data_IF_772399841620
#
_entry.id   IF_772399841620
#
_cell.length_a   1.000
_cell.length_b   1.000
_cell.length_c   1.000
_cell.angle_alpha   90.00
_cell.angle_beta   90.00
_cell.angle_gamma   90.00
#
_symmetry.space_group_name_H-M   'P 1'
#
loop_
_entity.id
_entity.type
_entity.pdbx_description
1 polymer ?
#
# COMPACT_ATOMS: atom_id res chain seq x y z
N UNK A 1 8.50 -11.34 -35.51
CA UNK A 1 9.17 -10.44 -35.29
C UNK A 1 10.54 -9.94 -35.05
N UNK A 2 10.72 -10.24 -34.03
CA UNK A 2 12.46 -10.31 -33.31
C UNK A 2 13.33 -10.70 -34.38
N UNK A 3 12.81 -11.95 -34.77
CA UNK A 3 13.89 -12.55 -36.03
C UNK A 3 13.85 -11.95 -37.18
N UNK A 4 13.06 -11.27 -37.32
CA UNK A 4 12.72 -10.11 -38.77
C UNK A 4 13.54 -8.84 -38.66
N UNK A 5 13.66 -8.18 -37.36
CA UNK A 5 14.14 -7.26 -37.05
C UNK A 5 15.87 -7.39 -36.95
N UNK A 6 16.25 -8.81 -35.88
CA UNK A 6 17.41 -8.97 -35.75
C UNK A 6 18.51 -9.43 -37.15
N UNK A 7 17.69 -9.25 -38.80
CA UNK A 7 18.28 -9.90 -39.94
C UNK A 7 18.13 -8.60 -40.59
N UNK A 8 17.75 -7.43 -40.04
CA UNK A 8 18.17 -5.95 -40.56
C UNK A 8 18.75 -5.31 -40.30
N UNK A 9 19.88 -4.53 -40.48
CA UNK A 9 21.06 -4.03 -40.07
C UNK A 9 20.32 -2.23 -39.91
N UNK A 10 19.80 -1.59 -40.52
CA UNK A 10 19.54 -0.57 -39.90
C UNK A 10 18.38 -0.74 -39.08
N UNK A 11 18.23 -1.72 -37.86
CA UNK A 11 17.24 -1.57 -36.82
C UNK A 11 18.30 -2.02 -35.85
N UNK A 12 19.52 -2.52 -36.14
CA UNK A 12 20.29 -2.61 -34.76
C UNK A 12 20.72 -1.84 -33.86
N UNK A 13 20.27 -0.18 -33.78
CA UNK A 13 20.63 0.76 -33.01
C UNK A 13 19.53 0.43 -32.09
N UNK A 14 17.98 0.60 -32.84
CA UNK A 14 16.61 0.03 -32.14
C UNK A 14 16.76 -0.66 -31.14
N UNK A 15 17.09 -1.90 -31.76
CA UNK A 15 17.48 -3.49 -30.80
C UNK A 15 18.02 -3.00 -29.80
N UNK A 16 19.52 -2.42 -30.00
CA UNK A 16 20.40 -2.02 -29.09
C UNK A 16 20.03 -1.38 -27.78
N UNK A 17 18.97 -0.38 -28.01
CA UNK A 17 18.25 0.24 -26.98
C UNK A 17 17.52 -0.08 -26.58
N UNK A 18 16.80 -0.79 -27.51
CA UNK A 18 15.55 -1.90 -26.51
C UNK A 18 15.90 -2.87 -25.94
N UNK A 19 17.33 -3.34 -26.18
CA UNK A 19 17.91 -4.29 -24.91
C UNK A 19 18.18 -3.66 -24.01
N UNK A 20 18.68 -2.19 -24.30
CA UNK A 20 19.63 -2.09 -23.04
C UNK A 20 20.94 -2.02 -23.11
N UNK A 21 21.40 -2.42 -24.59
CA UNK A 21 22.84 -2.31 -24.70
C UNK A 21 23.20 -1.12 -24.98
N UNK A 22 22.44 -0.28 -25.40
CA UNK A 22 23.05 1.03 -25.52
C UNK A 22 21.67 2.28 -24.70
N UNK A 23 22.14 3.24 -24.56
CA UNK A 23 21.01 4.25 -23.58
C UNK A 23 20.39 5.31 -24.86
N UNK A 24 19.46 5.57 -24.27
CA UNK A 24 18.22 6.35 -25.29
C UNK A 24 19.10 7.59 -26.05
N UNK A 25 19.97 7.97 -24.75
CA UNK A 25 20.73 9.43 -25.09
C UNK A 25 21.89 8.94 -26.21
N UNK A 26 22.70 8.03 -25.93
CA UNK A 26 23.15 6.82 -27.54
C UNK A 26 22.52 6.73 -28.58
N UNK A 27 21.23 6.47 -28.03
CA UNK A 27 20.51 6.32 -29.86
C UNK A 27 19.71 7.52 -30.56
N UNK A 28 19.46 8.26 -29.41
CA UNK A 28 19.09 9.80 -30.49
C UNK A 28 20.35 10.48 -30.87
N UNK A 29 21.56 10.33 -30.67
CA UNK A 29 22.76 11.36 -31.22
C UNK A 29 23.12 9.84 -32.77
N UNK A 30 22.21 9.00 -33.38
CA UNK A 30 22.57 8.24 -34.17
C UNK A 30 21.75 8.44 -34.94
N UNK A 31 21.71 7.64 -36.70
CA UNK A 31 20.93 7.15 -36.88
C UNK A 31 18.91 6.52 -36.34
N UNK A 32 18.11 7.08 -36.40
CA UNK A 32 16.92 6.76 -35.96
C UNK A 32 16.36 6.19 -36.82
N UNK A 33 15.55 4.89 -36.22
CA UNK A 33 14.47 4.41 -36.98
C UNK A 33 13.22 5.55 -37.44
N UNK A 34 12.59 5.84 -38.02
CA UNK A 34 11.25 6.78 -38.80
C UNK A 34 10.24 5.90 -37.47
N UNK A 35 9.67 7.13 -37.15
CA UNK A 35 8.81 7.11 -35.93
C UNK A 35 7.68 6.50 -36.40
N UNK A 36 7.21 7.10 -37.98
CA UNK A 36 5.95 5.98 -38.30
C UNK A 36 6.41 4.38 -38.54
N UNK A 37 7.38 3.69 -38.39
CA UNK A 37 7.47 2.37 -38.21
C UNK A 37 7.48 2.13 -37.23
N UNK A 38 8.03 2.29 -36.09
CA UNK A 38 7.92 2.35 -34.37
C UNK A 38 6.76 1.77 -34.43
N UNK A 39 5.24 3.00 -34.95
CA UNK A 39 4.03 3.17 -34.78
C UNK A 39 3.56 2.17 -35.06
N UNK A 40 3.97 1.69 -36.63
CA UNK A 40 3.75 0.16 -37.28
C UNK A 40 3.84 -0.68 -36.42
N UNK A 41 5.11 -0.77 -35.95
CA UNK A 41 5.39 -2.29 -35.09
C UNK A 41 4.35 -2.57 -33.39
N UNK A 42 4.40 -1.19 -33.26
CA UNK A 42 3.73 -1.44 -32.04
C UNK A 42 2.31 -1.73 -32.51
N UNK A 43 1.19 -1.56 -33.44
CA UNK A 43 0.38 -1.94 -33.95
C UNK A 43 -0.03 -3.19 -34.08
N UNK A 44 1.10 -3.93 -34.88
CA UNK A 44 0.95 -4.96 -35.58
C UNK A 44 1.61 -5.86 -34.09
N UNK A 45 2.24 -5.78 -33.30
CA UNK A 45 2.32 -6.05 -31.61
C UNK A 45 0.80 -6.17 -31.08
N UNK A 46 0.04 -5.10 -30.86
CA UNK A 46 -1.56 -5.10 -30.36
C UNK A 46 -2.12 -5.89 -31.21
N UNK A 47 -2.01 -6.26 -32.70
CA UNK A 47 -3.01 -6.87 -33.63
C UNK A 47 -2.29 -8.38 -32.81
N UNK A 48 -1.54 -8.65 -32.84
CA UNK A 48 -0.83 -9.97 -32.79
C UNK A 48 -0.81 -10.81 -31.11
N UNK A 49 -1.30 -9.45 -30.22
CA UNK A 49 -1.30 -9.84 -28.28
C UNK A 49 -2.27 -10.93 -28.43
N UNK A 50 -1.94 -12.11 -27.62
CA UNK A 50 -2.79 -12.99 -27.23
C UNK A 50 -3.45 -12.32 -25.84
N UNK A 51 -3.19 -11.69 -25.25
CA UNK A 51 -3.31 -10.77 -24.41
C UNK A 51 -3.04 -9.92 -24.27
N UNK A 52 -4.01 -8.25 -24.05
CA UNK A 52 -3.67 -7.17 -23.73
C UNK A 52 -3.99 -6.20 -22.32
N UNK A 53 -3.17 -5.96 -21.97
CA UNK A 53 -3.24 -5.89 -20.73
C UNK A 53 -3.03 -4.02 -20.63
N UNK A 54 -4.18 -3.40 -20.14
CA UNK A 54 -4.30 -1.94 -20.18
C UNK A 54 -5.54 -1.51 -19.19
N UNK A 55 -5.44 -0.36 -19.11
CA UNK A 55 -6.38 0.13 -17.84
C UNK A 55 -7.39 0.93 -18.12
N UNK A 56 -8.48 1.15 -17.79
CA UNK A 56 -9.73 0.60 -18.46
C UNK A 56 -10.10 2.43 -18.93
N UNK A 57 -9.50 3.26 -18.93
CA UNK A 57 -9.49 4.22 -19.57
C UNK A 57 -8.39 4.32 -20.75
N UNK A 58 -7.18 3.90 -21.03
CA UNK A 58 -6.91 3.59 -22.00
C UNK A 58 -7.57 2.47 -23.16
N UNK A 59 -8.23 1.12 -22.59
CA UNK A 59 -8.60 0.33 -23.22
C UNK A 59 -9.69 0.78 -24.57
N UNK A 60 -10.29 2.44 -24.10
CA UNK A 60 -10.94 2.92 -25.02
C UNK A 60 -10.70 4.18 -26.03
N UNK A 61 -9.09 4.10 -25.69
CA UNK A 61 -8.15 4.56 -27.01
C UNK A 61 -7.51 4.10 -28.26
N UNK A 62 -8.10 3.96 -29.56
CA UNK A 62 -6.52 3.45 -30.24
C UNK A 62 -5.60 3.86 -29.77
N UNK A 63 -4.71 2.29 -30.09
CA UNK A 63 -5.23 1.11 -30.85
C UNK A 63 -5.96 0.15 -29.83
N UNK A 64 -6.08 0.07 -28.67
CA UNK A 64 -6.68 -0.57 -28.02
C UNK A 64 -7.96 -0.70 -28.23
N UNK A 65 -8.77 0.03 -28.16
CA UNK A 65 -10.08 -0.06 -28.28
C UNK A 65 -10.50 -1.39 -30.07
N UNK A 66 -9.66 -0.87 -31.04
CA UNK A 66 -10.06 -1.74 -31.84
C UNK A 66 -9.54 -3.03 -31.87
N UNK A 67 -8.45 -3.64 -31.25
CA UNK A 67 -8.54 -4.65 -30.49
C UNK A 67 -9.31 -5.30 -29.33
N UNK A 68 -9.97 -4.27 -28.69
CA UNK A 68 -10.79 -4.71 -27.53
C UNK A 68 -11.97 -5.27 -28.37
N UNK A 69 -12.62 -4.60 -29.63
CA UNK A 69 -14.24 -4.65 -30.51
C UNK A 69 -13.92 -5.70 -31.39
N UNK A 70 -12.71 -5.89 -31.92
CA UNK A 70 -12.56 -6.96 -33.07
C UNK A 70 -11.67 -8.28 -32.87
N UNK A 71 -11.16 -8.76 -31.53
CA UNK A 71 -10.26 -9.38 -31.23
C UNK A 71 -10.47 -10.17 -29.96
N UNK A 72 -10.72 -9.36 -29.02
CA UNK A 72 -11.02 -9.81 -27.24
C UNK A 72 -12.06 -11.13 -27.51
N UNK A 73 -11.85 -11.66 -26.70
CA UNK A 73 -13.00 -13.14 -26.57
C UNK A 73 -13.59 -13.15 -25.13
N UNK A 74 -12.80 -12.10 -24.40
CA UNK A 74 -13.23 -12.00 -23.01
C UNK A 74 -12.59 -10.92 -22.44
N UNK A 75 -12.67 -10.36 -21.06
CA UNK A 75 -12.22 -9.32 -20.30
C UNK A 75 -11.98 -9.90 -18.81
N UNK A 76 -10.38 -9.74 -18.55
CA UNK A 76 -10.62 -9.80 -17.22
C UNK A 76 -10.01 -7.97 -16.33
N UNK A 77 -10.65 -8.41 -15.32
CA UNK A 77 -10.35 -7.05 -14.37
C UNK A 77 -9.64 -7.47 -12.94
N UNK A 78 -8.55 -7.19 -12.74
CA UNK A 78 -7.94 -7.45 -11.83
C UNK A 78 -8.02 -5.88 -11.11
N UNK A 79 -7.77 -6.24 -9.39
CA UNK A 79 -8.32 -4.86 -8.23
C UNK A 79 -9.54 -4.37 -8.64
N UNK A 80 -10.31 -4.95 -9.15
CA UNK A 80 -11.71 -4.32 -9.38
C UNK A 80 -12.59 -4.00 -8.01
N UNK A 81 -11.79 -3.88 -6.86
CA UNK A 81 -12.36 -3.38 -5.65
C UNK A 81 -11.75 -2.05 -5.65
N UNK A 82 -10.96 -1.56 -6.33
CA UNK A 82 -10.61 -0.16 -6.23
C UNK A 82 -11.06 0.45 -7.55
N UNK A 83 -11.44 0.14 -8.49
CA UNK A 83 -12.25 0.83 -10.00
C UNK A 83 -13.38 1.33 -9.35
N UNK A 84 -13.88 2.54 -10.53
CA UNK A 84 -15.48 3.05 -10.29
C UNK A 84 -16.06 2.11 -10.94
N UNK A 85 -17.60 1.87 -10.97
CA UNK A 85 -18.28 1.71 -11.94
C UNK A 85 -18.27 1.63 -13.38
N UNK A 86 -18.05 2.72 -13.58
CA UNK A 86 -18.28 3.71 -14.80
C UNK A 86 -16.42 3.12 -15.48
N UNK A 87 -15.48 3.04 -14.70
CA UNK A 87 -14.19 2.33 -15.54
C UNK A 87 -14.28 0.98 -16.10
N UNK A 88 -15.31 0.47 -14.63
CA UNK A 88 -15.83 -0.91 -15.45
C UNK A 88 -16.76 -0.83 -16.75
N UNK A 89 -17.82 0.02 -17.04
CA UNK A 89 -18.35 0.11 -17.46
C UNK A 89 -17.61 0.23 -19.52
N UNK A 90 -16.57 1.20 -19.12
CA UNK A 90 -15.49 2.02 -20.23
C UNK A 90 -14.70 0.80 -20.72
N UNK A 91 -14.56 -0.35 -19.81
CA UNK A 91 -13.50 -1.53 -20.31
C UNK A 91 -14.86 -2.84 -20.41
N UNK A 92 -16.06 -3.49 -20.17
CA UNK A 92 -16.74 -4.26 -20.49
C UNK A 92 -17.83 -3.34 -21.13
N UNK A 93 -18.71 -2.46 -20.32
CA UNK A 93 -19.83 -2.13 -20.92
C UNK A 93 -20.64 -2.99 -21.85
N UNK A 94 -21.10 -2.75 -23.34
CA UNK A 94 -22.04 -3.16 -23.87
C UNK A 94 -20.99 -4.28 -24.77
N UNK A 95 -19.75 -4.83 -24.67
CA UNK A 95 -19.31 -5.68 -25.64
C UNK A 95 -19.65 -7.16 -25.35
N UNK A 96 -20.65 -7.23 -24.35
CA UNK A 96 -21.35 -8.54 -24.26
C UNK A 96 -20.35 -10.10 -23.91
N UNK A 97 -18.96 -9.59 -23.90
CA UNK A 97 -18.06 -10.42 -23.74
C UNK A 97 -17.60 -11.15 -22.05
N UNK A 98 -17.64 -11.97 -21.96
CA UNK A 98 -17.54 -12.91 -20.99
C UNK A 98 -16.43 -12.00 -20.25
N UNK A 99 -16.44 -11.84 -18.64
CA UNK A 99 -16.12 -10.83 -17.78
C UNK A 99 -15.60 -11.63 -16.63
N UNK A 100 -14.45 -11.85 -16.22
CA UNK A 100 -13.87 -12.43 -14.85
C UNK A 100 -13.43 -10.77 -13.93
N UNK A 101 -13.97 -10.72 -13.15
CA UNK A 101 -13.47 -9.80 -12.17
C UNK A 101 -13.04 -10.39 -10.57
N UNK A 102 -12.21 -9.60 -10.56
CA UNK A 102 -10.55 -10.30 -9.61
C UNK A 102 -10.37 -9.18 -8.10
N UNK A 103 -10.15 -9.05 -7.04
CA UNK A 103 -10.07 -8.36 -6.16
C UNK A 103 -10.48 -8.46 -4.99
N UNK A 104 -10.41 -7.48 -3.71
CA UNK A 104 -10.91 -7.30 -2.56
C UNK A 104 -11.58 -5.92 -2.24
N UNK A 105 -13.00 -6.37 -2.14
CA UNK A 105 -13.54 -5.27 -1.29
C UNK A 105 -13.42 -4.53 -0.34
N UNK A 106 -12.53 -5.33 0.53
CA UNK A 106 -12.29 -4.85 2.04
C UNK A 106 -11.09 -4.04 2.09
N UNK A 107 -10.36 -3.91 0.68
CA UNK A 107 -9.36 -3.61 0.86
C UNK A 107 -9.60 -1.67 -0.33
N UNK A 108 -8.65 -1.33 -0.79
CA UNK A 108 -8.95 0.31 -1.26
C UNK A 108 -10.24 0.21 -2.32
N UNK A 109 -11.16 1.29 -1.76
CA UNK A 109 -11.89 1.57 -2.79
C UNK A 109 -11.79 2.83 -3.16
N UNK A 110 -12.91 2.90 -4.47
CA UNK A 110 -12.37 3.69 -5.57
C UNK A 110 -12.18 5.13 -4.96
N UNK A 111 -11.62 6.20 -5.66
CA UNK A 111 -10.98 7.19 -5.02
C UNK A 111 -12.06 8.53 -5.71
N UNK A 112 -12.98 9.02 -4.64
CA UNK A 112 -14.07 10.12 -4.96
C UNK A 112 -12.99 11.34 -4.12
N UNK A 113 -12.89 12.31 -5.28
CA UNK A 113 -11.72 13.23 -4.41
C UNK A 113 -13.23 14.12 -3.69
N UNK A 114 -14.53 14.36 -4.44
CA UNK A 114 -15.55 15.41 -3.53
C UNK A 114 -15.86 14.47 -2.43
N UNK A 115 -15.85 13.60 -2.09
CA UNK A 115 -16.36 13.01 -1.15
C UNK A 115 -16.76 14.13 0.24
N UNK A 116 -15.83 14.25 0.75
CA UNK A 116 -15.66 15.24 1.67
C UNK A 116 -15.92 16.73 1.67
N UNK A 117 -15.95 17.05 0.56
CA UNK A 117 -16.51 18.83 -0.38
C UNK A 117 -17.96 18.97 0.17
N UNK A 118 -17.41 20.26 1.17
CA UNK A 118 -18.79 20.99 1.59
C UNK A 118 -19.02 22.63 1.01
N UNK A 119 -19.92 22.72 0.78
CA UNK A 119 -20.75 24.38 1.27
C UNK A 119 -19.97 25.31 1.96
N UNK A 120 -20.23 26.73 1.74
CA UNK A 120 -20.50 27.25 3.04
C UNK A 120 -20.86 27.10 3.73
N UNK A 121 -22.66 26.50 3.71
CA UNK A 121 -23.42 25.81 4.48
C UNK A 121 -23.42 24.78 5.40
N UNK A 122 -21.83 23.92 5.00
CA UNK A 122 -21.26 22.62 5.57
C UNK A 122 -22.55 21.32 4.81
N UNK A 123 -22.98 22.00 3.54
CA UNK A 123 -24.32 21.15 2.70
C UNK A 123 -22.87 20.19 1.63
N UNK A 124 -22.84 18.87 1.99
CA UNK A 124 -22.02 18.18 0.73
C UNK A 124 -22.18 18.24 -0.65
N UNK A 125 -21.30 18.87 -1.25
CA UNK A 125 -21.52 19.38 -2.56
C UNK A 125 -21.78 17.87 -3.21
N UNK A 126 -20.93 16.98 -3.44
CA UNK A 126 -21.61 15.43 -4.04
C UNK A 126 -21.82 14.55 -3.15
N UNK A 127 -23.79 15.27 -3.45
CA UNK A 127 -24.37 13.81 -2.19
C UNK A 127 -24.28 12.45 -2.49
N UNK A 128 -23.87 12.20 -3.73
CA UNK A 128 -23.79 10.74 -4.58
C UNK A 128 -22.32 10.10 -4.24
N UNK A 129 -21.32 11.11 -3.52
CA UNK A 129 -20.18 10.55 -3.21
C UNK A 129 -20.37 9.54 -2.77
N UNK A 130 -21.06 8.61 -1.81
CA UNK A 130 -20.73 7.50 -1.12
C UNK A 130 -21.31 6.36 -2.02
N UNK A 131 -22.06 6.75 -3.39
CA UNK A 131 -22.32 5.66 -4.11
C UNK A 131 -21.52 5.41 -5.40
N UNK A 132 -20.18 6.64 -5.37
CA UNK A 132 -19.23 6.06 -6.47
C UNK A 132 -18.28 5.28 -5.65
N UNK A 133 -18.38 5.45 -3.94
CA UNK A 133 -17.62 4.53 -3.39
C UNK A 133 -17.58 2.93 -3.73
N UNK A 134 -18.70 2.61 -4.27
CA UNK A 134 -19.31 1.28 -4.56
C UNK A 134 -18.28 0.48 -5.45
N UNK A 135 -17.30 0.19 -5.56
CA UNK A 135 -17.19 -0.83 -6.73
C UNK A 135 -17.64 -2.11 -7.46
N UNK A 136 -17.43 -1.67 -8.43
CA UNK A 136 -18.33 -3.07 -9.38
C UNK A 136 -18.15 -4.49 -8.38
N UNK A 137 -17.11 -4.52 -8.01
CA UNK A 137 -16.84 -5.83 -7.36
C UNK A 137 -17.79 -5.85 -6.22
N UNK A 138 -18.06 -5.09 -5.66
CA UNK A 138 -18.94 -4.89 -4.46
C UNK A 138 -20.63 -4.58 -4.57
N UNK A 139 -20.39 -4.16 -5.88
CA UNK A 139 -22.01 -4.12 -6.39
C UNK A 139 -22.48 -5.25 -6.52
N UNK A 140 -21.91 -5.77 -7.49
CA UNK A 140 -22.16 -7.55 -8.01
C UNK A 140 -22.12 -8.71 -6.81
N UNK A 141 -21.24 -8.48 -6.12
CA UNK A 141 -21.34 -9.54 -4.51
C UNK A 141 -22.77 -9.17 -3.99
N UNK A 142 -22.72 -7.87 -3.85
CA UNK A 142 -24.48 -7.27 -2.90
C UNK A 142 -25.33 -7.45 -4.04
N UNK A 143 -24.96 -7.82 -5.46
CA UNK A 143 -26.65 -8.66 -6.09
C UNK A 143 -27.16 -9.87 -6.08
N UNK A 144 -26.24 -10.41 -5.42
CA UNK A 144 -26.11 -11.96 -5.11
C UNK A 144 -25.55 -12.87 -6.22
N UNK A 145 -24.70 -12.19 -7.20
CA UNK A 145 -23.57 -12.85 -7.76
C UNK A 145 -22.73 -13.84 -7.37
N UNK A 146 -22.65 -15.14 -7.85
CA UNK A 146 -22.14 -15.67 -7.42
C UNK A 146 -20.54 -15.55 -7.38
N UNK A 147 -19.72 -15.72 -5.75
CA UNK A 147 -18.76 -15.41 -5.80
C UNK A 147 -17.50 -16.55 -5.61
N UNK A 148 -15.77 -16.75 -6.03
CA UNK A 148 -15.01 -17.34 -5.17
C UNK A 148 -14.41 -16.63 -4.65
N UNK A 149 -14.24 -17.02 -3.50
CA UNK A 149 -13.40 -16.72 -2.59
C UNK A 149 -11.84 -17.58 -2.49
N UNK A 150 -10.99 -17.18 -2.44
CA UNK A 150 -9.59 -17.87 -1.97
C UNK A 150 -9.37 -18.12 -0.42
N UNK A 151 -9.13 -19.44 -0.02
CA UNK A 151 -9.04 -19.26 1.04
C UNK A 151 -7.55 -20.04 2.13
N UNK A 152 -6.31 -19.45 1.27
CA UNK A 152 -4.94 -19.95 1.43
C UNK A 152 -3.98 -19.05 0.92
N UNK A 153 -3.62 -17.94 2.41
CA UNK A 153 -2.79 -17.42 2.09
C UNK A 153 -1.26 -17.62 1.94
N UNK A 154 -0.72 -17.18 0.77
CA UNK A 154 0.68 -18.03 0.21
C UNK A 154 2.02 -16.76 0.63
N UNK A 155 1.16 -15.68 1.15
CA UNK A 155 2.55 -14.05 1.17
C UNK A 155 3.00 -13.92 2.62
N UNK A 156 2.12 -14.17 3.98
CA UNK A 156 2.93 -13.72 5.18
C UNK A 156 3.32 -14.90 5.79
N UNK A 157 4.16 -15.28 6.33
CA UNK A 157 4.48 -16.20 7.48
C UNK A 157 3.26 -16.18 8.73
N UNK A 158 3.39 -17.49 8.82
CA UNK A 158 2.26 -17.51 9.82
C UNK A 158 2.27 -17.04 11.34
N UNK A 159 1.07 -16.09 11.81
CA UNK A 159 0.82 -14.88 12.62
C UNK A 159 0.61 -13.65 12.23
N UNK A 160 1.08 -13.20 10.94
CA UNK A 160 1.19 -11.95 10.49
C UNK A 160 0.19 -11.60 9.48
N UNK A 161 -0.67 -12.76 9.35
CA UNK A 161 -2.41 -12.25 8.65
C UNK A 161 -3.38 -12.04 9.57
N UNK A 162 -2.91 -12.90 10.58
CA UNK A 162 -4.29 -12.99 11.61
C UNK A 162 -4.76 -11.31 12.42
N UNK A 163 -4.19 -10.61 12.20
CA UNK A 163 -4.59 -9.47 12.79
C UNK A 163 -5.50 -9.23 11.48
N UNK A 164 -5.16 -8.99 10.39
CA UNK A 164 -6.38 -8.74 9.16
C UNK A 164 -7.14 -9.61 9.08
N UNK A 165 -7.15 -10.83 9.16
CA UNK A 165 -8.09 -11.66 9.13
C UNK A 165 -9.12 -11.49 10.58
N UNK A 166 -8.79 -11.25 11.81
CA UNK A 166 -9.58 -11.00 12.86
C UNK A 166 -10.64 -9.67 13.03
N UNK A 167 -10.23 -8.82 11.96
CA UNK A 167 -10.52 -7.30 11.90
C UNK A 167 -11.65 -7.04 11.15
N UNK A 168 -10.91 -7.71 9.66
CA UNK A 168 -11.34 -7.85 8.08
C UNK A 168 -12.18 -8.88 7.44
N UNK A 169 -11.53 -9.60 8.04
CA UNK A 169 -12.08 -11.36 7.43
C UNK A 169 -12.91 -12.19 8.12
N UNK A 170 -13.11 -12.09 9.04
CA UNK A 170 -13.53 -12.90 10.31
C UNK A 170 -14.80 -13.92 9.53
N UNK A 171 -15.36 -13.65 8.88
CA UNK A 171 -16.62 -14.05 8.07
C UNK A 171 -16.20 -15.59 6.94
N UNK A 172 -14.44 -15.62 6.95
CA UNK A 172 -13.88 -16.28 5.97
C UNK A 172 -12.96 -17.10 6.53
N UNK A 173 -13.09 -18.42 6.63
CA UNK A 173 -12.36 -19.24 6.67
C UNK A 173 -11.08 -19.48 5.80
N UNK A 174 -9.89 -19.48 6.47
CA UNK A 174 -8.20 -19.85 5.55
C UNK A 174 -7.79 -20.23 6.31
N UNK A 175 -6.45 -20.50 5.48
CA UNK A 175 -5.50 -21.43 6.53
C UNK A 175 -3.84 -21.10 5.61
N UNK A 176 -2.93 -21.12 6.22
CA UNK A 176 -1.51 -20.56 5.76
C UNK A 176 -1.09 -21.61 4.27
N UNK A 177 -0.67 -21.64 3.68
CA UNK A 177 0.15 -22.14 2.28
C UNK A 177 1.31 -22.92 3.23
N UNK A 178 2.05 -23.58 2.17
CA UNK A 178 3.69 -24.55 2.63
C UNK A 178 4.38 -23.22 2.56
N UNK A 179 4.26 -22.01 1.76
CA UNK A 179 5.44 -20.59 1.77
C UNK A 179 5.38 -19.99 3.43
N UNK A 180 4.40 -20.35 3.41
CA UNK A 180 3.95 -19.45 5.29
C UNK A 180 4.93 -19.94 5.95
N UNK A 181 5.20 -20.91 6.06
CA UNK A 181 5.77 -21.79 7.44
C UNK A 181 7.70 -20.27 7.48
N UNK A 182 7.77 -20.19 8.73
CA UNK A 182 8.76 -19.59 9.24
C UNK A 182 10.72 -20.09 8.87
N UNK A 183 10.66 -20.89 8.45
CA UNK A 183 11.71 -21.34 7.97
C UNK A 183 11.73 -20.83 6.31
N UNK A 184 10.94 -20.30 5.49
CA UNK A 184 10.85 -19.76 4.39
C UNK A 184 11.21 -18.06 4.42
N UNK A 185 10.45 -17.64 5.95
CA UNK A 185 10.78 -16.25 6.86
C UNK A 185 12.05 -15.55 7.71
N UNK A 186 13.32 -16.35 7.20
CA UNK A 186 14.76 -15.95 7.92
C UNK A 186 14.73 -14.52 8.30
N UNK A 187 14.63 -13.49 7.28
CA UNK A 187 14.71 -12.44 7.50
C UNK A 187 14.00 -11.97 9.00
N UNK A 188 12.46 -12.74 8.44
CA UNK A 188 11.57 -12.02 9.69
C UNK A 188 11.83 -12.75 10.99
N UNK A 189 12.93 -14.15 11.20
CA UNK A 189 12.71 -14.41 12.61
C UNK A 189 14.46 -13.42 12.87
N UNK A 190 15.22 -12.84 12.00
CA UNK A 190 16.56 -11.98 12.31
C UNK A 190 15.59 -10.44 12.88
N UNK A 191 14.46 -10.05 12.21
CA UNK A 191 13.87 -9.14 13.11
C UNK A 191 13.33 -9.68 14.39
N UNK A 192 12.73 -10.96 14.62
CA UNK A 192 12.46 -10.59 16.14
C UNK A 192 13.54 -11.03 17.05
N UNK A 193 14.97 -11.55 16.45
CA UNK A 193 15.98 -11.59 17.12
C UNK A 193 16.70 -10.41 17.74
N UNK A 194 16.52 -9.42 16.71
CA UNK A 194 16.90 -8.28 16.71
C UNK A 194 16.23 -7.26 17.84
N UNK A 195 15.27 -7.39 17.41
CA UNK A 195 13.47 -6.33 18.35
C UNK A 195 14.12 -7.19 19.56
N UNK A 196 14.13 -8.58 20.06
CA UNK A 196 14.04 -9.05 21.17
C UNK A 196 15.52 -8.58 22.01
N UNK A 197 16.47 -8.43 21.25
CA UNK A 197 17.79 -7.91 22.14
C UNK A 197 17.69 -6.56 22.51
N UNK A 198 16.96 -5.96 21.41
CA UNK A 198 17.16 -4.18 21.41
C UNK A 198 15.95 -3.87 22.90
N UNK A 199 14.99 -4.51 22.35
CA UNK A 199 13.92 -4.49 23.77
C UNK A 199 13.85 -5.74 24.62
N UNK A 200 14.40 -5.84 25.57
CA UNK A 200 13.70 -7.11 26.30
C UNK A 200 12.64 -6.98 27.17
N UNK A 201 11.61 -5.82 27.12
CA UNK A 201 10.39 -6.43 27.92
C UNK A 201 9.11 -6.48 26.67
N UNK A 202 9.90 -6.59 25.09
CA UNK A 202 8.82 -7.38 24.38
C UNK A 202 8.95 -8.57 24.21
N UNK A 203 7.10 -9.07 24.39
CA UNK A 203 6.92 -10.91 24.20
C UNK A 203 6.81 -11.10 23.14
N UNK A 204 7.86 -12.39 23.22
CA UNK A 204 7.98 -12.92 21.99
C UNK A 204 6.53 -13.56 21.14
N UNK A 205 6.50 -13.69 19.82
CA UNK A 205 5.67 -14.02 19.03
C UNK A 205 5.21 -15.74 19.45
N UNK A 206 4.33 -16.43 19.71
CA UNK A 206 3.89 -17.67 19.98
C UNK A 206 4.41 -18.42 19.00
N UNK A 207 4.98 -19.52 19.31
CA UNK A 207 5.90 -21.02 18.71
C UNK A 207 5.22 -20.94 17.39
N UNK A 208 6.55 -21.00 16.61
CA UNK A 208 6.56 -21.32 14.99
C UNK A 208 5.73 -20.05 14.55
N UNK A 209 5.12 -19.36 14.83
CA UNK A 209 4.91 -17.89 13.97
C UNK A 209 5.56 -16.56 14.24
N UNK A 210 5.24 -15.62 13.59
CA UNK A 210 6.24 -13.91 13.75
C UNK A 210 4.63 -13.15 14.13
N UNK A 211 4.93 -12.47 14.73
CA UNK A 211 3.97 -10.97 15.17
C UNK A 211 4.57 -9.71 15.16
N UNK A 212 3.34 -8.78 14.55
CA UNK A 212 4.02 -7.33 14.14
C UNK A 212 4.57 -6.85 15.06
N UNK A 213 4.97 -5.57 15.11
CA UNK A 213 5.64 -4.97 16.34
C UNK A 213 5.18 -3.44 16.21
N UNK A 214 4.38 -3.02 17.51
CA UNK A 214 4.02 -1.23 17.41
C UNK A 214 5.54 -0.50 18.21
N UNK A 215 5.92 0.59 17.11
CA UNK A 215 6.88 1.44 17.88
C UNK A 215 6.52 2.38 18.09
N UNK A 216 6.04 3.07 19.36
CA UNK A 216 5.74 3.58 19.86
C UNK A 216 6.88 5.25 20.06
N UNK A 217 6.29 6.08 18.67
CA UNK A 217 7.25 7.58 19.16
C UNK A 217 6.64 8.75 19.59
N UNK A 218 7.26 8.85 21.05
CA UNK A 218 7.10 9.81 21.57
C UNK A 218 7.63 11.12 21.94
N UNK A 219 6.42 11.66 22.28
CA UNK A 219 6.59 13.53 22.07
C UNK A 219 6.52 14.12 20.91
N UNK A 220 6.23 13.25 19.81
CA UNK A 220 6.36 13.51 18.00
C UNK A 220 5.29 14.89 17.81
N UNK A 221 6.06 15.78 16.54
CA UNK A 221 4.97 16.55 16.16
C UNK A 221 4.49 16.57 14.88
N UNK A 222 3.08 16.32 14.59
CA UNK A 222 2.52 16.52 13.46
C UNK A 222 2.32 17.81 12.97
N UNK A 223 2.59 18.30 12.06
CA UNK A 223 2.99 19.39 10.83
C UNK A 223 1.49 19.45 9.92
N UNK A 224 0.40 20.17 9.95
CA UNK A 224 -0.52 20.49 8.91
C UNK A 224 -0.52 21.34 7.96
N UNK A 225 -0.49 21.01 6.65
CA UNK A 225 -0.16 22.17 5.67
C UNK A 225 -1.90 22.45 5.47
N UNK A 226 -1.71 24.09 5.51
CA UNK A 226 -2.81 25.08 5.37
C UNK A 226 -3.97 24.60 4.56
N UNK A 227 -3.36 24.72 2.94
CA UNK A 227 -3.97 24.18 2.08
C UNK A 227 -4.81 22.70 1.96
N UNK A 228 -3.73 22.11 1.84
CA UNK A 228 -4.12 20.58 1.55
C UNK A 228 -4.48 19.62 2.73
N UNK A 229 -4.21 20.12 3.84
CA UNK A 229 -4.57 19.38 4.63
C UNK A 229 -3.68 18.14 5.37
N UNK A 230 -2.48 18.34 4.23
CA UNK A 230 -1.51 17.02 4.16
C UNK A 230 -1.00 17.02 5.62
N UNK A 231 -0.83 15.78 6.24
CA UNK A 231 -0.25 16.30 7.45
C UNK A 231 1.33 15.27 7.53
N UNK A 232 1.89 16.13 8.17
CA UNK A 232 3.78 15.40 8.19
C UNK A 232 4.33 15.13 9.39
N UNK A 233 5.19 14.00 9.84
CA UNK A 233 5.17 13.98 11.13
C UNK A 233 6.74 13.67 10.55
N UNK A 234 7.83 14.66 10.87
CA UNK A 234 9.45 14.41 11.15
C UNK A 234 9.50 13.57 12.10
N UNK A 235 9.56 13.32 13.23
CA UNK A 235 10.26 12.43 14.26
C UNK A 235 10.09 11.01 14.04
N UNK A 236 8.67 10.90 13.62
CA UNK A 236 8.37 9.53 13.53
C UNK A 236 9.10 8.98 12.09
N UNK A 237 9.44 9.63 10.97
CA UNK A 237 9.90 9.57 9.78
C UNK A 237 11.95 8.74 9.84
N UNK A 238 12.43 10.15 10.89
CA UNK A 238 13.58 10.02 11.40
C UNK A 238 13.68 8.79 11.88
N UNK A 239 12.86 8.73 13.21
CA UNK A 239 12.66 7.70 14.03
C UNK A 239 12.78 6.45 13.70
N UNK A 240 11.92 5.80 12.16
CA UNK A 240 12.31 4.92 11.59
C UNK A 240 13.09 4.51 10.98
N UNK A 241 13.41 5.54 10.29
CA UNK A 241 15.07 5.42 9.19
C UNK A 241 15.92 5.59 10.42
N UNK A 242 16.25 5.71 11.36
CA UNK A 242 17.31 5.60 12.39
C UNK A 242 17.40 4.32 12.94
N UNK A 243 15.97 3.68 13.18
CA UNK A 243 15.98 2.08 13.80
C UNK A 243 16.50 1.43 12.53
N UNK A 244 15.96 1.95 11.20
CA UNK A 244 15.94 0.39 10.02
C UNK A 244 17.64 0.65 9.91
N UNK A 245 18.31 1.57 9.61
CA UNK A 245 19.69 2.16 9.58
C UNK A 245 20.65 1.19 10.87
N UNK A 246 20.22 1.11 12.26
CA UNK A 246 20.60 0.65 13.22
C UNK A 246 20.61 -1.10 12.58
N UNK A 247 19.27 -1.67 12.18
CA UNK A 247 18.46 -2.97 12.03
C UNK A 247 19.66 -3.45 11.09
N UNK A 248 19.67 -2.48 9.80
CA UNK A 248 20.47 -3.12 8.89
C UNK A 248 21.95 -3.43 8.98
N UNK A 249 22.80 -2.27 10.22
CA UNK A 249 23.95 -2.17 10.42
C UNK A 249 24.33 -3.70 10.82
N UNK A 250 23.26 -3.82 11.91
CA UNK A 250 23.66 -4.83 13.15
C UNK A 250 23.67 -6.31 12.36
N UNK A 251 22.16 -6.66 11.62
CA UNK A 251 22.39 -7.69 11.29
C UNK A 251 22.82 -8.03 9.58
N UNK A 252 23.10 -7.08 9.04
CA UNK A 252 23.20 -7.18 7.81
C UNK A 252 22.13 -7.69 6.32
N UNK A 253 20.79 -7.55 6.81
CA UNK A 253 20.02 -7.39 5.98
C UNK A 253 20.15 -6.58 4.92
N UNK A 254 20.03 -7.41 3.75
CA UNK A 254 19.85 -6.49 2.57
C UNK A 254 18.73 -5.50 2.50
N UNK A 255 18.87 -3.96 2.51
CA UNK A 255 17.77 -3.06 2.36
C UNK A 255 16.66 -3.01 1.44
N UNK A 256 17.26 -3.93 0.36
CA UNK A 256 16.09 -3.78 -0.61
C UNK A 256 14.94 -4.84 -0.21
N UNK A 257 15.02 -5.33 0.50
CA UNK A 257 13.90 -5.97 1.32
C UNK A 257 13.09 -5.65 2.22
N UNK A 258 13.26 -4.69 2.35
CA UNK A 258 12.62 -3.17 3.06
C UNK A 258 11.68 -2.11 2.65
N UNK A 259 10.53 -2.22 3.14
CA UNK A 259 10.00 -0.90 2.24
C UNK A 259 8.90 0.01 3.19
N UNK A 260 8.94 1.40 3.20
CA UNK A 260 8.57 2.02 3.70
C UNK A 260 6.63 2.15 3.09
N UNK A 261 5.82 2.39 4.18
CA UNK A 261 4.47 2.82 3.63
C UNK A 261 3.71 3.99 4.94
N UNK A 262 3.40 4.56 4.13
CA UNK A 262 2.93 6.27 5.07
C UNK A 262 1.35 6.15 4.23
N UNK A 263 0.31 6.81 4.87
CA UNK A 263 -0.49 7.77 4.35
C UNK A 263 -0.54 8.71 3.95
N UNK A 264 0.62 9.86 4.14
CA UNK A 264 0.99 11.11 3.76
C UNK A 264 2.04 11.02 2.90
N UNK A 265 1.62 12.48 1.41
CA UNK A 265 2.37 12.12 0.34
C UNK A 265 3.46 13.01 0.69
N UNK A 266 3.48 14.07 2.51
CA UNK A 266 4.61 14.48 2.54
C UNK A 266 5.47 13.80 3.28
N UNK A 267 5.36 12.97 4.11
CA UNK A 267 5.95 11.74 4.51
C UNK A 267 7.07 11.04 3.67
N UNK A 268 6.14 10.70 2.33
CA UNK A 268 7.36 10.20 1.26
C UNK A 268 8.24 11.13 1.17
N UNK A 269 7.61 11.88 0.64
CA UNK A 269 8.98 13.48 0.23
C UNK A 269 9.99 13.77 1.07
N UNK A 270 9.59 13.60 2.65
CA UNK A 270 10.49 13.95 3.39
C UNK A 270 11.51 12.57 3.38
N UNK A 271 10.79 11.16 3.57
CA UNK A 271 11.80 10.00 3.30
C UNK A 271 12.85 9.81 2.08
N UNK A 272 12.08 10.61 0.97
CA UNK A 272 12.98 10.56 -0.25
C UNK A 272 14.22 11.56 -0.30
N UNK A 273 14.03 12.67 0.35
CA UNK A 273 15.07 13.92 0.72
C UNK A 273 15.64 13.27 1.90
N UNK A 274 15.45 13.14 3.12
CA UNK A 274 15.98 12.04 4.39
C UNK A 274 17.15 11.52 3.96
N UNK A 275 16.85 10.03 3.08
CA UNK A 275 17.60 9.03 2.86
C UNK A 275 18.71 10.01 1.74
N UNK A 276 18.88 10.78 1.16
CA UNK A 276 19.89 11.07 0.61
C UNK A 276 21.05 11.69 1.41
N UNK A 277 20.81 11.87 2.86
CA UNK A 277 21.58 12.16 4.02
C UNK A 277 22.92 10.84 3.92
N UNK A 278 23.99 11.04 3.87
CA UNK A 278 25.06 9.98 4.03
C UNK A 278 24.93 8.85 5.40
N UNK A 279 24.30 9.68 6.30
CA UNK A 279 24.24 8.48 7.27
C UNK A 279 23.09 7.17 7.07
N UNK A 280 22.25 7.55 6.07
CA UNK A 280 21.21 6.41 5.62
C UNK A 280 22.36 6.05 4.07
N UNK A 281 22.91 5.89 3.67
CA UNK A 281 23.44 4.88 2.91
C UNK A 281 23.50 3.86 2.82
N UNK A 282 23.65 3.29 4.31
CA UNK A 282 23.40 1.53 4.49
C UNK A 282 21.71 1.42 3.72
N UNK A 283 21.11 2.46 3.75
CA UNK A 283 19.24 2.25 3.32
C UNK A 283 19.15 2.71 1.70
N UNK A 284 20.18 2.78 0.73
CA UNK A 284 20.23 3.17 -0.35
C UNK A 284 19.07 2.69 -1.28
N UNK A 285 19.40 1.19 -1.18
CA UNK A 285 18.99 0.14 -1.97
C UNK A 285 17.28 -0.20 -1.56
N UNK A 286 16.65 0.42 -0.68
CA UNK A 286 15.41 0.63 -0.04
C UNK A 286 14.60 0.98 -1.09
N UNK A 287 13.52 0.52 -1.93
CA UNK A 287 12.66 0.65 -2.37
C UNK A 287 12.48 2.03 -2.22
N UNK A 288 11.73 2.86 -2.93
CA UNK A 288 11.11 4.63 -2.55
C UNK A 288 10.11 4.06 -1.74
N UNK A 289 9.63 5.07 -1.10
CA UNK A 289 8.48 4.81 -0.22
C UNK A 289 7.06 4.99 -0.92
N UNK A 290 6.54 4.49 -0.33
CA UNK A 290 4.63 4.91 -1.08
C UNK A 290 3.59 5.25 0.08
N UNK A 291 2.93 5.83 -0.34
CA UNK A 291 1.36 6.11 -0.15
C UNK A 291 0.98 4.89 0.34
N UNK A 292 -0.11 4.62 1.19
CA UNK A 292 -0.86 3.39 0.87
C UNK A 292 -1.85 2.69 -0.65
N UNK A 293 -2.29 4.03 -0.70
CA UNK A 293 -2.75 4.22 -2.03
C UNK A 293 -1.91 3.55 -3.14
N UNK A 294 -0.74 4.15 -2.77
CA UNK A 294 0.36 3.66 -4.07
C UNK A 294 0.62 2.47 -4.10
N UNK A 295 0.18 1.64 -2.66
CA UNK A 295 1.30 0.52 -2.57
C UNK A 295 0.63 -0.41 -2.86
N UNK A 296 -0.65 -0.34 -3.19
CA UNK A 296 -1.74 -1.93 -3.68
C UNK A 296 -0.86 -2.83 -4.75
N UNK A 297 -1.23 -3.78 -4.30
CA UNK A 297 -0.29 -5.00 -5.10
C UNK A 297 1.32 -4.79 -5.05
N UNK A 298 1.59 -3.99 -4.63
CA UNK A 298 3.24 -4.35 -3.75
C UNK A 298 3.37 -5.13 -2.87
N UNK A 299 4.67 -5.46 -2.58
CA UNK A 299 4.87 -6.13 -1.37
C UNK A 299 6.85 -6.60 -0.71
N UNK A 300 7.14 -6.52 0.06
CA UNK A 300 8.31 -6.29 0.61
C UNK A 300 8.31 -7.40 2.08
N UNK A 301 9.60 -8.14 2.35
CA UNK A 301 9.88 -8.61 3.41
C UNK A 301 9.76 -8.15 4.25
N UNK A 302 10.07 -7.04 4.86
CA UNK A 302 9.71 -6.00 6.28
C UNK A 302 8.93 -4.99 5.46
N UNK A 303 7.76 -4.88 5.90
CA UNK A 303 7.05 -3.69 5.80
C UNK A 303 7.19 -2.46 7.13
N UNK A 304 7.26 -1.36 6.80
CA UNK A 304 7.48 -0.39 7.91
C UNK A 304 6.60 0.84 7.25
N UNK A 305 5.60 0.65 8.36
CA UNK A 305 4.12 1.50 8.34
C UNK A 305 4.64 2.66 9.22
N UNK A 306 4.32 3.47 8.45
CA UNK A 306 4.43 5.03 9.76
C UNK A 306 3.19 6.07 9.17
N UNK A 307 2.51 5.66 10.58
CA UNK A 307 1.26 6.33 10.27
C UNK A 307 0.72 8.36 10.22
N UNK A 308 2.20 8.46 10.93
CA UNK A 308 2.38 10.08 10.67
C UNK A 308 1.81 11.24 11.40
N UNK A 309 0.63 10.60 12.13
CA UNK A 309 -0.27 11.53 13.12
C UNK A 309 0.62 11.03 14.73
N UNK A 310 -0.39 11.94 15.46
CA UNK A 310 -0.38 11.80 17.00
C UNK A 310 -1.83 12.41 17.50
N UNK A 311 -1.85 11.93 18.84
CA UNK A 311 -3.28 12.05 19.88
C UNK A 311 -4.11 13.61 19.55
N UNK A 312 -2.56 14.02 19.34
CA UNK A 312 -3.10 16.00 19.25
C UNK A 312 -3.97 16.41 17.54
N UNK A 313 -3.45 15.82 16.99
CA UNK A 313 -4.46 15.96 15.47
C UNK A 313 -5.08 14.60 14.99
N UNK A 314 -5.18 13.56 15.42
CA UNK A 314 -6.11 12.58 15.40
C UNK A 314 -5.94 11.62 14.35
N UNK A 315 -6.52 10.23 14.20
CA UNK A 315 -5.52 9.16 13.64
C UNK A 315 -5.46 9.48 12.15
N UNK A 316 -6.36 10.62 11.69
CA UNK A 316 -6.35 11.01 10.44
C UNK A 316 -7.02 9.56 9.37
N UNK A 317 -5.88 9.10 8.07
CA UNK A 317 -6.30 7.98 7.36
C UNK A 317 -6.14 6.88 8.18
N UNK A 318 -6.04 6.62 9.25
CA UNK A 318 -5.50 5.31 9.56
C UNK A 318 -7.31 5.34 10.24
N UNK A 319 -8.25 5.86 10.44
CA UNK A 319 -9.61 5.28 10.31
C UNK A 319 -9.67 4.64 9.73
N UNK A 320 -9.64 4.89 8.40
CA UNK A 320 -10.15 4.35 6.97
C UNK A 320 -9.28 2.56 7.36
N UNK A 321 -10.79 1.68 6.90
CA UNK A 321 -10.54 0.09 7.33
C UNK A 321 -9.74 0.01 6.47
N UNK A 322 -10.41 0.21 5.19
CA UNK A 322 -9.51 -0.11 3.94
C UNK A 322 -7.98 0.06 3.73
N UNK A 323 -7.81 1.05 3.87
CA UNK A 323 -6.67 1.83 3.81
C UNK A 323 -5.55 1.51 5.03
N UNK A 324 -6.52 1.10 6.62
CA UNK A 324 -5.41 0.00 7.03
C UNK A 324 -5.39 -1.32 7.00
N UNK A 325 -5.89 -1.40 6.45
CA UNK A 325 -6.29 -3.30 6.21
C UNK A 325 -4.84 -3.28 5.00
N UNK A 326 -5.01 -2.72 4.14
CA UNK A 326 -3.77 -2.58 3.19
C UNK A 326 -2.66 -2.42 3.68
N UNK A 327 -2.08 -1.44 4.72
CA UNK A 327 -1.16 -0.62 5.16
C UNK A 327 -0.74 -2.21 6.23
N UNK A 328 -1.12 -2.60 6.60
CA UNK A 328 -1.03 -3.77 7.80
C UNK A 328 -0.93 -5.22 6.85
N UNK A 329 -1.12 -5.03 5.50
CA UNK A 329 -0.99 -6.68 4.98
C UNK A 329 -0.09 -6.78 3.48
N UNK A 330 1.00 -5.89 3.45
CA UNK A 330 2.20 -5.81 2.75
C UNK A 330 3.32 -6.42 2.61
N UNK A 331 3.39 -7.24 4.06
CA UNK A 331 4.45 -8.19 4.80
C UNK A 331 4.67 -9.42 4.18
N UNK A 332 5.58 -9.85 3.93
CA UNK A 332 5.82 -11.02 4.34
C UNK A 332 6.43 -11.88 5.11
N UNK A 333 7.24 -11.14 5.76
CA UNK A 333 7.76 -11.65 7.00
C UNK A 333 8.35 -11.10 8.25
N UNK A 334 7.76 -9.78 8.30
CA UNK A 334 7.58 -8.63 9.44
C UNK A 334 6.91 -7.72 9.32
N UNK A 335 6.11 -7.04 10.01
CA UNK A 335 5.49 -5.48 9.78
C UNK A 335 6.21 -4.75 11.12
N UNK A 336 6.41 -3.51 11.01
CA UNK A 336 6.79 -2.73 12.15
C UNK A 336 5.47 -1.00 11.59
N UNK A 337 5.52 -0.88 12.75
CA UNK A 337 4.21 0.28 13.17
C UNK A 337 4.55 1.47 13.64
N UNK A 338 5.43 2.29 13.17
CA UNK A 338 5.80 3.65 14.06
C UNK A 338 4.17 4.27 13.97
N UNK A 339 4.21 5.17 14.76
CA UNK A 339 3.29 6.14 15.12
C UNK A 339 3.12 6.26 16.90
N UNK A 340 2.15 7.28 16.74
CA UNK A 340 1.39 7.04 18.66
C UNK A 340 0.65 6.15 18.53
N UNK A 341 1.33 5.19 20.08
CA UNK A 341 -0.33 4.10 19.97
C UNK A 341 -1.32 4.93 20.82
N UNK A 342 -1.72 5.67 21.39
CA UNK A 342 -2.21 6.84 22.00
C UNK A 342 -3.21 7.23 20.96
N UNK A 343 -2.56 7.63 19.76
CA UNK A 343 -3.41 8.43 18.78
C UNK A 343 -4.99 8.56 18.94
N UNK A 344 -5.42 7.69 19.21
CA UNK A 344 -6.97 7.36 19.90
C UNK A 344 -7.50 7.65 20.98
N UNK A 345 -6.43 8.28 22.05
CA UNK A 345 -6.69 8.49 23.31
C UNK A 345 -5.70 7.10 24.07
N UNK A 346 -5.98 7.18 24.98
CA UNK A 346 -4.51 5.99 26.08
C UNK A 346 -5.51 4.81 25.94
N UNK A 347 -4.04 3.59 25.18
CA UNK A 347 -4.38 2.67 24.41
C UNK A 347 -5.16 1.23 26.08
N UNK A 348 -4.52 1.81 26.90
CA UNK A 348 -5.34 0.98 28.46
C UNK A 348 -6.79 1.35 28.33
N UNK A 349 -6.99 2.24 28.11
CA UNK A 349 -8.47 2.70 28.26
C UNK A 349 -9.27 1.55 27.38
N UNK A 350 -10.39 1.10 28.15
CA UNK A 350 -11.34 0.26 27.90
C UNK A 350 -12.43 0.53 26.73
N UNK A 351 -12.03 -0.55 25.86
CA UNK A 351 -13.14 -0.01 24.52
C UNK A 351 -14.80 0.02 25.15
N UNK A 352 -15.15 1.11 25.23
CA UNK A 352 -16.62 1.07 25.84
C UNK A 352 -17.90 0.66 24.54
N UNK A 353 -18.00 -0.59 24.58
CA UNK A 353 -18.95 -0.75 23.18
C UNK A 353 -18.52 -0.17 22.21
N UNK A 354 -18.82 0.42 20.94
CA UNK A 354 -18.57 1.17 19.78
C UNK A 354 -17.84 2.31 20.06
N UNK A 355 -17.11 2.97 20.62
CA UNK A 355 -16.97 4.20 20.74
C UNK A 355 -15.13 4.07 21.69
N UNK A 356 -14.19 5.14 20.88
CA UNK A 356 -12.95 5.92 21.86
C UNK A 356 -13.12 7.25 22.01
N UNK A 357 -12.63 7.67 22.99
CA UNK A 357 -12.95 8.86 23.23
C UNK A 357 -11.07 9.82 23.19
N UNK A 358 -11.66 10.51 21.97
CA UNK A 358 -10.18 11.54 22.01
C UNK A 358 -10.02 12.32 22.96
N UNK A 359 -8.78 12.82 23.33
CA UNK A 359 -8.74 13.95 23.74
C UNK A 359 -8.30 15.38 23.29
N UNK A 360 -8.73 15.73 24.04
CA UNK A 360 -8.75 17.37 23.70
C UNK A 360 -8.41 18.43 22.80
N UNK A 361 -8.81 18.67 21.56
CA UNK A 361 -8.49 19.79 20.81
C UNK A 361 -7.96 21.05 21.74
N UNK A 362 -7.62 21.82 20.34
CA UNK A 362 -7.10 23.07 21.14
C UNK A 362 -8.50 24.12 21.67
N UNK A 363 -9.44 23.54 21.58
CA UNK A 363 -10.90 24.55 21.26
C UNK A 363 -11.78 23.76 22.75
N UNK A 364 -11.01 22.75 23.20
CA UNK A 364 -11.61 21.92 24.69
C UNK A 364 -12.73 21.20 24.48
N UNK A 365 -13.34 20.85 23.15
CA UNK A 365 -14.52 19.81 22.98
C UNK A 365 -14.07 18.56 22.93
N UNK A 366 -14.93 17.60 23.80
CA UNK A 366 -14.23 16.41 23.45
C UNK A 366 -14.94 15.96 22.53
N UNK A 367 -14.58 14.65 21.70
CA UNK A 367 -14.58 14.29 20.47
C UNK A 367 -14.77 12.35 20.80
N UNK A 368 -15.56 12.21 20.86
CA UNK A 368 -16.40 10.52 19.99
C UNK A 368 -15.90 10.04 19.16
N UNK A 369 -15.34 9.29 18.63
CA UNK A 369 -15.13 8.50 17.32
C UNK A 369 -15.40 6.73 17.99
N UNK A 370 -15.99 6.11 16.87
CA UNK A 370 -16.31 4.87 16.74
C UNK A 370 -14.91 4.08 16.68
N UNK A 371 -15.15 3.05 17.58
CA UNK A 371 -13.94 2.35 17.85
C UNK A 371 -13.98 1.34 16.82
N UNK A 372 -13.52 2.08 15.18
CA UNK A 372 -13.09 0.82 14.21
C UNK A 372 -12.43 -0.11 14.24
N UNK A 373 -11.47 0.00 13.35
CA UNK A 373 -10.40 -1.57 13.04
C UNK A 373 -9.13 -0.96 14.04
N UNK A 374 -8.18 0.50 13.48
CA UNK A 374 -7.54 0.91 14.36
C UNK A 374 -7.50 0.40 16.10
N UNK A 375 -8.46 1.00 16.53
CA UNK A 375 -8.56 0.76 17.77
C UNK A 375 -9.04 -0.29 18.38
N UNK A 376 -8.93 -0.93 18.24
CA UNK A 376 -8.69 -2.81 18.05
C UNK A 376 -7.62 -3.11 17.98
N UNK A 377 -7.02 -2.96 16.65
CA UNK A 377 -5.72 -2.99 16.36
C UNK A 377 -4.55 -2.65 17.64
N UNK A 378 -4.97 -1.47 17.68
CA UNK A 378 -3.72 -0.75 18.69
C UNK A 378 -3.75 -1.66 20.29
N UNK A 379 -5.33 -1.76 20.88
CA UNK A 379 -5.23 -2.36 21.92
C UNK A 379 -5.22 -3.77 22.47
N UNK A 380 -5.12 -4.64 21.01
CA UNK A 380 -4.56 -5.73 20.39
C UNK A 380 -3.06 -5.80 20.59
N UNK A 381 -2.21 -5.05 20.20
CA UNK A 381 -0.99 -4.82 19.86
C UNK A 381 -0.28 -4.57 21.53
N UNK A 382 -1.36 -3.68 22.37
CA UNK A 382 -1.04 -3.33 23.57
C UNK A 382 -1.03 -5.07 24.54
N UNK A 383 -2.69 -4.97 24.27
CA UNK A 383 -2.32 -6.23 25.49
C UNK A 383 -1.08 -7.54 25.17
N UNK A 384 -0.92 -7.97 23.47
CA UNK A 384 -0.37 -8.76 23.66
C UNK A 384 1.55 -8.39 23.93
N UNK A 385 1.39 -7.60 24.57
CA UNK A 385 2.93 -6.74 24.86
C UNK A 385 3.86 -6.45 23.18
N UNK A 386 3.29 -6.43 22.44
CA UNK A 386 3.90 -6.47 21.32
C UNK A 386 4.37 -4.64 20.75
N UNK A 387 3.93 -4.08 21.86
CA UNK A 387 4.33 -2.50 22.08
C UNK A 387 5.59 -2.39 22.36
N UNK A 388 6.62 -1.46 21.69
CA UNK A 388 7.78 -0.84 22.51
C UNK A 388 8.08 0.31 22.52
N UNK A 389 8.73 1.42 23.12
CA UNK A 389 8.34 2.89 23.09
C UNK A 389 9.82 3.49 22.73
N UNK A 390 9.92 3.97 21.95
CA UNK A 390 11.13 5.60 21.34
C UNK A 390 11.30 6.05 22.37
N UNK A 391 12.80 6.58 22.91
CA UNK A 391 13.14 8.01 24.03
C UNK A 391 12.40 8.91 23.13
N UNK A 392 12.10 10.60 23.89
CA UNK A 392 11.90 11.69 22.30
C UNK A 392 13.35 12.21 22.02
N UNK A 393 12.78 12.27 20.75
CA UNK A 393 14.24 12.72 19.99
C UNK A 393 14.73 13.93 20.47
N UNK A 394 15.94 14.39 20.76
CA UNK A 394 17.06 15.32 21.23
C UNK A 394 16.60 16.41 20.28
N UNK A 395 16.26 17.46 20.67
CA UNK A 395 15.83 18.90 19.95
C UNK A 395 14.31 19.09 19.73
N UNK A 396 13.52 17.98 19.74
CA UNK A 396 12.12 17.89 20.00
C UNK A 396 11.16 19.19 21.05
N UNK A 397 11.04 20.34 20.52
CA UNK A 397 10.25 21.11 22.01
C UNK A 397 8.63 21.49 20.93
#
# INVERSE_FOLDING_TARGET
>A
MQRDMNSRPEFGRFCAVATGSITWEEYQRGETVPQGFVTGMFLHLVKQADILCTTPALSCTLPYRTWKEESARGIAVDEAGNISRPDLYTAWGNTLLPCLLSGDEKQLRPNIMTLIDQDADHNAINRFAPDGLISPLEFLTATGWPIYRLRVQLRMARGLFDMCHREVYNDLPFTYGVGSNIARHGVGVTLENYLARRFPGLAPPPRGMLSEVFVHCQGTVCSVHGLTKSKRNMDQVDNALDFLRDFVQTTAIDASRLAIITPYKANVDYIARRRRDPRYALLADMRSAATVDSSQGSEADIIVAIFGTTSAVGPGFTVDEHRLNVMLSRQKSGLLIFGDIDVMGPVNAPIRGKTVRLHRGPDGEERVMHAGMLAKVLHDLYNRGRVVTLPLRRGSR
#
